data_IF_713289549250
#
_entry.id   IF_713289549250
#
_cell.length_a   1.000
_cell.length_b   1.000
_cell.length_c   1.000
_cell.angle_alpha   90.00
_cell.angle_beta   90.00
_cell.angle_gamma   90.00
#
_symmetry.space_group_name_H-M   'P 1'
#
loop_
_entity.id
_entity.type
_entity.pdbx_description
1 polymer ?
#
# COMPACT_ATOMS: atom_id res chain seq x y z
N UNK A 1 18.22 21.17 -8.71
CA UNK A 1 17.39 20.67 -7.61
C UNK A 1 17.84 19.11 -8.23
N UNK A 2 17.72 18.23 -7.45
CA UNK A 2 18.49 16.70 -7.07
C UNK A 2 17.16 16.14 -8.16
N UNK A 3 17.22 14.95 -8.26
CA UNK A 3 15.96 14.01 -8.78
C UNK A 3 15.18 13.66 -7.29
N UNK A 4 13.81 13.51 -7.57
CA UNK A 4 13.45 13.10 -5.84
C UNK A 4 12.65 11.85 -6.47
N UNK A 5 13.41 10.79 -5.56
CA UNK A 5 12.96 9.61 -5.54
C UNK A 5 11.11 9.47 -5.07
N UNK A 6 10.64 8.63 -5.36
CA UNK A 6 9.18 8.24 -4.94
C UNK A 6 9.28 6.70 -4.36
N UNK A 7 8.56 5.93 -3.47
CA UNK A 7 8.47 4.89 -3.23
C UNK A 7 6.82 4.99 -2.71
N UNK A 8 6.10 4.34 -3.70
CA UNK A 8 4.74 3.67 -3.28
C UNK A 8 4.60 2.36 -3.19
N UNK A 9 3.82 2.66 -1.89
CA UNK A 9 3.50 0.97 -1.38
C UNK A 9 2.21 0.60 -2.71
N UNK A 10 2.22 -0.95 -2.29
CA UNK A 10 0.74 -1.89 -3.08
C UNK A 10 -0.29 -1.88 -1.89
N UNK A 11 -0.11 -2.85 -0.64
CA UNK A 11 -1.28 -2.77 -0.28
C UNK A 11 -1.95 -1.85 0.87
N UNK A 12 -2.92 -1.71 0.67
CA UNK A 12 -3.80 -0.89 1.26
C UNK A 12 -3.74 0.54 0.24
N UNK A 13 -2.55 0.50 -0.60
CA UNK A 13 -2.64 2.13 -1.49
C UNK A 13 -3.05 1.94 -2.61
N UNK A 14 -2.91 1.10 -3.83
CA UNK A 14 -2.78 0.59 -4.68
C UNK A 14 -3.81 -1.01 -5.04
N UNK A 15 -3.63 -1.56 -4.28
CA UNK A 15 -4.11 -2.96 -3.81
C UNK A 15 -4.76 -3.17 -2.76
N UNK A 16 -6.32 -4.02 -2.83
CA UNK A 16 -7.38 -4.21 -1.92
C UNK A 16 -6.97 -5.11 -1.29
N UNK A 17 -6.03 -5.40 -0.10
CA UNK A 17 -5.38 -6.14 0.40
C UNK A 17 -6.97 -6.54 1.87
N UNK A 18 -7.44 -5.81 1.99
CA UNK A 18 -8.62 -6.30 3.35
C UNK A 18 -9.47 -6.70 2.55
N UNK A 19 -10.07 -5.84 1.29
CA UNK A 19 -10.86 -6.58 0.56
C UNK A 19 -10.71 -8.34 0.12
N UNK A 20 -9.86 -8.26 -0.25
CA UNK A 20 -9.16 -9.50 -0.59
C UNK A 20 -9.61 -10.71 0.68
N UNK A 21 -9.02 -10.36 1.56
CA UNK A 21 -8.62 -11.38 3.03
C UNK A 21 -10.72 -11.62 2.94
N UNK A 22 -11.11 -10.15 3.22
CA UNK A 22 -12.42 -10.51 3.39
C UNK A 22 -13.94 -11.07 2.79
N UNK A 23 -13.25 -11.43 1.37
CA UNK A 23 -13.79 -12.24 0.05
C UNK A 23 -13.10 -13.26 0.11
N UNK A 24 -11.74 -14.14 -0.01
CA UNK A 24 -11.32 -15.03 0.74
C UNK A 24 -11.95 -15.97 2.10
N UNK A 25 -12.58 -15.21 3.13
CA UNK A 25 -12.91 -16.04 4.44
C UNK A 25 -14.68 -15.61 4.05
N UNK A 26 -15.12 -15.22 3.15
CA UNK A 26 -16.89 -15.12 2.86
C UNK A 26 -16.97 -14.57 4.11
N UNK A 27 -16.47 -12.98 4.52
CA UNK A 27 -17.04 -11.79 5.14
C UNK A 27 -17.60 -10.68 4.04
N UNK A 28 -18.79 -9.80 4.89
CA UNK A 28 -18.52 -8.35 4.25
C UNK A 28 -18.03 -7.57 4.86
N UNK A 29 -17.56 -6.56 3.42
CA UNK A 29 -16.72 -5.70 3.68
C UNK A 29 -16.81 -4.65 3.01
N UNK A 30 -16.92 -3.74 4.28
CA UNK A 30 -17.46 -1.65 3.61
C UNK A 30 -16.11 -1.10 3.69
N UNK A 31 -15.21 -0.54 2.83
CA UNK A 31 -14.40 -0.05 3.04
C UNK A 31 -14.65 1.66 4.31
N UNK A 32 -15.58 1.68 4.00
CA UNK A 32 -16.00 3.44 4.75
C UNK A 32 -16.74 2.35 6.34
N UNK A 33 -16.99 1.64 6.77
CA UNK A 33 -17.15 1.19 8.18
C UNK A 33 -16.03 0.95 8.63
N UNK A 34 -15.58 2.20 8.94
CA UNK A 34 -14.80 2.80 10.07
C UNK A 34 -14.93 2.26 11.70
N UNK A 35 -14.43 2.34 12.63
CA UNK A 35 -12.66 1.65 12.15
C UNK A 35 -12.17 0.09 11.98
N UNK A 36 -11.79 -0.07 11.03
CA UNK A 36 -10.74 -1.45 10.77
C UNK A 36 -9.37 -1.73 11.97
N UNK A 37 -9.66 -2.37 12.41
CA UNK A 37 -8.65 -2.67 13.47
C UNK A 37 -7.29 -3.15 12.36
N UNK A 38 -5.83 -2.81 13.05
CA UNK A 38 -4.88 -3.58 12.59
C UNK A 38 -5.35 -5.34 12.83
N UNK A 39 -4.79 -6.70 12.12
CA UNK A 39 -5.68 -7.42 12.23
C UNK A 39 -6.73 -8.07 12.67
N UNK A 40 -7.63 -6.84 12.11
CA UNK A 40 -9.38 -7.56 11.92
C UNK A 40 -9.54 -8.95 12.00
N UNK A 41 -9.27 -9.75 11.54
CA UNK A 41 -9.40 -10.94 11.39
C UNK A 41 -9.63 -11.55 12.75
N UNK A 42 -8.66 -11.26 14.06
CA UNK A 42 -9.07 -11.48 15.03
C UNK A 42 -10.29 -11.34 15.75
N UNK A 43 -11.28 -10.70 15.39
CA UNK A 43 -12.43 -9.93 15.91
C UNK A 43 -13.49 -11.12 14.90
N UNK A 44 -13.24 -11.58 13.79
CA UNK A 44 -13.86 -12.77 13.69
C UNK A 44 -14.97 -13.73 13.88
N UNK A 45 -16.10 -14.34 13.76
CA UNK A 45 -16.42 -15.24 13.96
C UNK A 45 -17.05 -16.54 12.79
N UNK A 46 -16.69 -17.31 12.90
CA UNK A 46 -15.38 -18.22 13.78
C UNK A 46 -14.24 -17.79 13.80
N UNK A 47 -13.46 -17.92 15.12
CA UNK A 47 -12.03 -17.42 15.09
C UNK A 47 -11.47 -17.56 14.07
N UNK A 48 -10.30 -16.39 13.52
CA UNK A 48 -9.72 -16.92 12.42
C UNK A 48 -8.53 -16.50 12.59
N UNK A 49 -7.12 -17.55 12.50
CA UNK A 49 -5.82 -17.56 13.24
C UNK A 49 -5.09 -16.99 12.04
N UNK A 50 -3.63 -16.21 12.43
CA UNK A 50 -2.82 -15.80 11.15
C UNK A 50 -2.19 -16.64 10.28
N UNK A 51 -2.47 -17.93 10.49
CA UNK A 51 -2.15 -19.48 10.10
C UNK A 51 -3.24 -19.58 8.66
N UNK A 52 -4.43 -19.09 9.29
CA UNK A 52 -5.38 -19.46 7.90
C UNK A 52 -5.98 -18.41 7.17
N UNK A 53 -4.95 -17.07 7.56
CA UNK A 53 -4.91 -15.97 6.61
C UNK A 53 -3.55 -16.37 6.02
N UNK A 54 -2.62 -16.87 6.50
CA UNK A 54 -1.36 -17.07 5.51
C UNK A 54 -1.61 -18.37 4.44
N UNK A 55 -2.23 -19.46 4.91
CA UNK A 55 -2.88 -20.20 3.79
C UNK A 55 -3.77 -20.05 2.72
N UNK A 56 -4.77 -18.52 2.87
CA UNK A 56 -5.66 -18.61 2.10
C UNK A 56 -5.01 -17.40 0.91
N UNK A 57 -3.41 -16.52 1.68
CA UNK A 57 -2.76 -16.06 0.89
C UNK A 57 -2.05 -16.97 -0.46
N UNK A 58 -2.60 -17.74 -1.31
CA UNK A 58 -1.27 -18.27 -2.18
C UNK A 58 -1.15 -16.99 -3.47
N UNK A 59 -0.20 -17.61 -4.52
CA UNK A 59 0.17 -16.81 -5.11
C UNK A 59 -0.80 -16.34 -6.21
N UNK A 60 -1.85 -17.15 -6.61
CA UNK A 60 -3.70 -16.71 -7.29
C UNK A 60 -4.39 -15.89 -6.11
N UNK A 61 -4.21 -15.34 -4.72
CA UNK A 61 -4.84 -14.74 -3.86
C UNK A 61 -4.43 -13.49 -4.28
N UNK A 62 -3.11 -13.22 -4.10
CA UNK A 62 -2.22 -11.77 -4.46
C UNK A 62 -2.86 -11.43 -6.03
N UNK A 63 -1.76 -12.48 -7.13
CA UNK A 63 -2.37 -11.87 -8.47
C UNK A 63 -3.70 -11.66 -8.88
N UNK A 64 -4.61 -11.60 -8.25
CA UNK A 64 -6.16 -11.22 -8.46
C UNK A 64 -6.38 -10.59 -7.21
N UNK A 65 -5.83 -9.73 -6.87
CA UNK A 65 -6.40 -8.99 -5.53
C UNK A 65 -6.82 -7.49 -6.69
N UNK A 66 -8.01 -7.22 -6.36
CA UNK A 66 -8.36 -5.79 -6.35
C UNK A 66 -7.80 -4.65 -6.57
N UNK A 67 -8.05 -3.33 -7.35
CA UNK A 67 -7.43 -2.30 -7.15
C UNK A 67 -8.42 -1.33 -6.17
N UNK A 68 -7.28 -0.81 -4.85
CA UNK A 68 -7.74 0.10 -4.10
C UNK A 68 -8.97 1.06 -5.28
N UNK A 69 -10.09 1.69 -4.44
CA UNK A 69 -11.22 2.43 -5.27
C UNK A 69 -10.59 3.82 -5.41
N UNK A 70 -9.33 4.38 -4.85
CA UNK A 70 -9.00 5.72 -5.34
C UNK A 70 -7.41 4.99 -5.89
N UNK A 71 -7.24 3.53 -5.76
CA UNK A 71 -5.44 3.63 -6.24
C UNK A 71 -5.15 4.10 -7.53
N UNK A 72 -6.00 3.66 -8.22
CA UNK A 72 -5.59 4.64 -10.21
C UNK A 72 -5.56 5.40 -9.90
N UNK A 73 -6.18 6.56 -9.19
CA UNK A 73 -6.15 7.96 -9.01
C UNK A 73 -5.10 8.59 -8.36
N UNK A 74 -4.63 7.79 -7.14
CA UNK A 74 -3.71 8.19 -6.98
C UNK A 74 -1.90 8.03 -7.54
N UNK A 75 -2.27 7.03 -8.38
CA UNK A 75 -1.36 6.52 -9.28
C UNK A 75 -0.80 7.51 -10.39
N UNK A 76 -2.36 7.77 -10.99
CA UNK A 76 -2.28 9.20 -11.49
C UNK A 76 -2.13 10.42 -11.46
N UNK A 77 -2.60 10.91 -10.61
CA UNK A 77 -2.28 12.00 -9.57
C UNK A 77 -0.25 12.48 -9.12
N UNK A 78 0.45 11.32 -8.95
CA UNK A 78 1.86 10.86 -8.70
C UNK A 78 2.45 11.16 -9.55
N UNK A 79 1.76 10.64 -11.29
CA UNK A 79 2.66 11.11 -12.58
C UNK A 79 2.04 12.68 -12.78
N UNK A 80 0.81 12.89 -12.29
CA UNK A 80 0.57 14.71 -13.42
C UNK A 80 1.14 15.73 -12.18
N UNK A 81 1.23 15.32 -11.19
CA UNK A 81 1.92 16.91 -9.92
C UNK A 81 3.27 16.53 -10.35
N UNK A 82 4.07 15.84 -10.64
CA UNK A 82 5.34 15.47 -10.05
C UNK A 82 6.40 15.27 -11.32
N UNK A 83 5.82 14.37 -12.26
CA UNK A 83 6.83 14.91 -14.09
C UNK A 83 7.71 13.54 -13.48
N UNK A 84 8.08 12.70 -12.89
CA UNK A 84 8.44 11.93 -11.49
C UNK A 84 8.77 10.37 -12.63
N UNK A 85 8.38 10.14 -13.47
CA UNK A 85 7.55 9.01 -14.47
C UNK A 85 8.93 8.07 -14.09
N UNK A 86 10.50 8.52 -14.14
CA UNK A 86 11.33 7.34 -14.05
C UNK A 86 11.68 7.33 -12.43
N UNK A 87 11.28 8.61 -11.66
CA UNK A 87 12.26 8.11 -10.37
C UNK A 87 10.44 7.63 -9.06
N UNK A 88 9.79 6.75 -9.90
CA UNK A 88 8.84 6.40 -9.21
C UNK A 88 8.92 4.82 -9.16
N UNK A 89 9.09 3.97 -7.91
CA UNK A 89 9.53 2.79 -6.85
C UNK A 89 8.34 2.22 -6.95
N UNK A 90 7.66 0.93 -7.35
CA UNK A 90 6.83 0.35 -5.58
C UNK A 90 7.90 -0.34 -4.92
N UNK A 91 7.46 0.19 -3.54
CA UNK A 91 7.98 -0.42 -2.46
C UNK A 91 6.94 -1.02 -1.33
N UNK A 92 7.38 -2.46 -1.46
CA UNK A 92 5.92 -3.84 -0.80
C UNK A 92 6.79 -4.66 0.17
N UNK A 93 6.32 -4.63 1.25
CA UNK A 93 6.58 -5.54 2.09
C UNK A 93 6.00 -6.82 1.94
N UNK A 94 6.61 -7.80 1.67
CA UNK A 94 5.97 -9.79 1.33
C UNK A 94 5.20 -9.94 2.89
N UNK A 95 4.33 -10.79 2.90
CA UNK A 95 4.26 -11.50 4.21
C UNK A 95 5.63 -12.57 4.33
N UNK A 96 5.44 -13.22 5.26
CA UNK A 96 6.37 -14.50 5.81
C UNK A 96 5.47 -15.44 5.22
N UNK A 97 5.38 -15.63 3.90
CA UNK A 97 4.88 -16.57 2.77
C UNK A 97 5.55 -15.78 1.36
N UNK A 98 6.53 -17.29 0.93
CA UNK A 98 6.91 -17.27 -0.61
C UNK A 98 5.78 -16.66 -1.43
N UNK A 99 4.56 -17.40 -1.53
CA UNK A 99 3.20 -17.01 -2.48
C UNK A 99 3.18 -15.40 -2.62
N UNK A 100 3.61 -14.57 -1.29
CA UNK A 100 3.34 -12.89 -1.37
C UNK A 100 4.00 -12.39 -2.22
N UNK A 101 5.21 -13.12 -2.10
CA UNK A 101 6.23 -12.11 -3.50
C UNK A 101 5.84 -12.46 -5.12
N UNK A 102 5.43 -13.45 -5.29
CA UNK A 102 5.27 -14.72 -6.82
C UNK A 102 4.20 -13.72 -6.98
N UNK A 103 3.00 -13.36 -6.16
CA UNK A 103 1.47 -12.83 -6.43
C UNK A 103 1.70 -11.36 -6.52
N UNK A 104 2.16 -10.57 -5.81
CA UNK A 104 2.44 -9.28 -5.88
C UNK A 104 3.63 -9.00 -7.43
N UNK A 105 4.65 -9.64 -7.54
CA UNK A 105 4.83 -9.27 -9.01
C UNK A 105 3.78 -9.64 -10.19
N UNK A 106 3.17 -10.44 -10.12
CA UNK A 106 2.44 -11.22 -11.16
C UNK A 106 0.94 -9.42 -11.11
N UNK A 107 0.51 -9.29 -10.01
CA UNK A 107 -0.43 -8.56 -10.10
C UNK A 107 -0.03 -6.81 -10.35
N UNK A 108 1.20 -6.81 -9.81
CA UNK A 108 2.15 -5.35 -11.29
C UNK A 108 2.11 -5.82 -12.55
N UNK A 109 2.72 -6.71 -12.94
CA UNK A 109 3.08 -7.40 -14.37
C UNK A 109 1.83 -7.10 -15.04
N UNK A 110 0.45 -7.53 -14.43
CA UNK A 110 -0.84 -7.54 -15.02
C UNK A 110 -1.52 -6.13 -15.17
N UNK A 111 -1.15 -5.33 -14.20
CA UNK A 111 -2.14 -4.30 -13.73
C UNK A 111 -1.38 -2.62 -14.14
N UNK A 112 0.01 -2.92 -14.38
CA UNK A 112 0.95 -1.47 -13.86
C UNK A 112 2.40 -2.13 -15.19
N UNK A 113 2.57 -2.77 -15.87
CA UNK A 113 3.41 -3.25 -16.22
C UNK A 113 4.72 -2.13 -16.87
N UNK A 114 4.18 -1.34 -16.78
CA UNK A 114 5.71 -0.25 -17.20
C UNK A 114 6.61 0.49 -15.97
N UNK A 115 6.02 -0.46 -14.62
CA UNK A 115 6.80 -0.20 -13.06
C UNK A 115 6.82 -1.46 -12.95
N UNK A 116 7.05 -2.49 -13.56
CA UNK A 116 7.61 -3.71 -13.64
C UNK A 116 9.15 -3.98 -12.77
N UNK A 117 9.70 -3.55 -13.60
CA UNK A 117 11.28 -3.15 -13.13
C UNK A 117 11.61 -2.18 -12.64
N UNK A 118 10.93 -1.41 -11.81
CA UNK A 118 10.61 -0.50 -10.80
C UNK A 118 10.11 -1.23 -9.33
N UNK A 119 9.69 -2.64 -9.46
CA UNK A 119 9.24 -2.92 -8.16
C UNK A 119 10.52 -3.13 -7.20
N UNK A 120 10.06 -3.31 -6.04
CA UNK A 120 10.95 -3.42 -4.72
C UNK A 120 10.25 -4.34 -3.68
N UNK A 121 10.00 -5.46 -3.56
CA UNK A 121 9.57 -6.59 -2.58
C UNK A 121 10.66 -6.75 -1.80
N UNK A 122 10.57 -6.41 0.03
CA UNK A 122 11.29 -6.52 0.16
C UNK A 122 11.30 -6.63 1.96
N UNK A 123 11.10 -7.84 2.97
CA UNK A 123 11.17 -7.46 4.25
C UNK A 123 11.93 -6.71 4.63
N UNK A 124 12.98 -6.24 4.40
CA UNK A 124 13.50 -5.38 4.76
C UNK A 124 12.86 -3.60 5.42
N UNK A 125 13.36 -3.01 6.45
CA UNK A 125 12.69 -1.72 7.36
C UNK A 125 13.02 -0.72 6.38
N UNK A 126 10.78 -0.19 5.40
CA UNK A 126 11.67 0.39 4.59
C UNK A 126 12.34 2.00 4.43
N UNK A 127 12.62 2.34 6.08
CA UNK A 127 13.93 3.54 6.07
C UNK A 127 15.00 3.34 5.61
N UNK A 128 14.93 1.94 5.10
CA UNK A 128 16.81 1.95 4.30
C UNK A 128 16.89 2.68 2.92
N UNK A 129 15.51 2.90 2.55
CA UNK A 129 15.50 3.77 1.07
C UNK A 129 15.30 5.75 1.43
N UNK A 130 15.27 6.04 2.74
CA UNK A 130 14.78 7.32 2.74
C UNK A 130 16.31 7.95 2.72
N UNK A 131 16.19 9.22 2.42
CA UNK A 131 17.48 10.11 2.18
C UNK A 131 16.72 11.43 1.65
N UNK A 132 17.15 12.70 2.30
CA UNK A 132 16.83 14.12 1.96
C UNK A 132 15.78 14.10 0.68
N UNK A 133 16.10 13.50 -0.65
CA UNK A 133 15.25 13.38 -1.47
C UNK A 133 14.57 12.63 -2.05
N UNK A 134 13.91 11.76 -0.84
CA UNK A 134 13.04 10.65 -0.79
C UNK A 134 11.42 11.00 -0.03
N UNK A 135 10.52 10.33 -0.95
CA UNK A 135 9.65 10.74 -0.18
C UNK A 135 8.67 8.80 -0.28
N UNK A 136 8.36 8.36 0.43
CA UNK A 136 7.27 7.18 1.02
C UNK A 136 6.03 7.46 0.87
N UNK A 137 4.80 7.14 0.01
CA UNK A 137 3.41 6.90 0.28
C UNK A 137 3.23 5.66 0.40
N UNK A 138 2.57 5.87 1.70
CA UNK A 138 2.39 4.23 1.95
C UNK A 138 1.05 4.41 3.11
N UNK A 139 0.37 3.63 3.56
CA UNK A 139 -1.08 3.79 4.19
C UNK A 139 -0.72 3.15 5.73
N UNK A 140 0.48 2.63 6.29
CA UNK A 140 0.53 2.33 7.62
C UNK A 140 1.50 3.32 8.34
N UNK A 141 0.52 3.87 9.29
CA UNK A 141 1.61 4.93 10.11
C UNK A 141 2.98 4.87 10.55
N UNK A 142 3.01 3.12 11.00
CA UNK A 142 4.85 3.01 11.16
C UNK A 142 5.62 3.36 9.98
N UNK A 143 5.33 2.79 8.98
CA UNK A 143 6.09 2.91 7.78
C UNK A 143 6.73 4.46 7.75
N UNK A 144 5.57 5.03 7.67
CA UNK A 144 5.53 6.81 7.64
C UNK A 144 6.66 7.20 8.50
N UNK A 145 6.17 7.07 9.77
CA UNK A 145 7.29 7.78 11.21
C UNK A 145 8.82 7.43 10.80
N UNK A 146 8.82 5.79 11.10
CA UNK A 146 10.45 5.42 10.78
C UNK A 146 11.07 6.03 9.58
N UNK A 147 10.31 5.98 8.11
CA UNK A 147 10.63 6.53 7.08
C UNK A 147 11.45 7.82 7.26
N UNK A 148 10.51 8.78 7.89
CA UNK A 148 10.88 10.18 8.25
C UNK A 148 11.97 10.19 9.18
N UNK A 149 11.84 9.64 10.15
CA UNK A 149 12.62 9.36 11.02
C UNK A 149 14.65 9.34 10.67
N UNK A 150 14.40 8.27 9.55
CA UNK A 150 15.70 7.95 9.05
C UNK A 150 16.32 8.79 7.49
N UNK A 151 15.36 10.29 7.79
CA UNK A 151 15.58 11.29 7.22
C UNK A 151 15.47 11.58 5.58
N UNK A 152 14.24 10.55 5.56
CA UNK A 152 13.04 10.83 4.15
C UNK A 152 11.44 11.68 4.39
N UNK A 153 11.23 11.65 3.26
CA UNK A 153 9.32 12.52 3.67
C UNK A 153 9.04 11.64 3.43
N UNK A 154 7.72 11.79 4.09
CA UNK A 154 6.76 10.61 4.57
C UNK A 154 5.15 11.35 3.96
N UNK A 155 3.91 10.70 3.23
CA UNK A 155 3.16 11.10 2.47
C UNK A 155 2.28 9.69 3.24
N UNK A 156 1.29 9.97 4.28
CA UNK A 156 0.43 8.73 4.74
C UNK A 156 -0.99 9.03 4.17
N UNK A 157 -0.93 7.61 3.41
CA UNK A 157 -2.65 7.71 2.36
C UNK A 157 -4.26 7.27 3.54
N UNK A 158 -4.61 8.18 3.52
CA UNK A 158 -5.86 8.23 4.73
C UNK A 158 -6.80 6.70 3.92
N UNK A 159 -6.72 5.79 5.24
CA UNK A 159 -7.38 4.86 5.21
C UNK A 159 -8.07 4.21 6.74
N UNK A 160 -9.44 3.67 6.42
CA UNK A 160 -10.14 3.24 8.04
C UNK A 160 -9.34 2.80 8.86
N UNK A 161 -7.92 2.16 8.66
CA UNK A 161 -7.36 1.94 9.75
C UNK A 161 -6.14 2.45 10.50
N UNK A 162 -5.91 3.84 9.73
CA UNK A 162 -4.55 4.57 10.33
C UNK A 162 -5.22 5.86 11.17
N UNK A 163 -4.37 6.46 11.38
CA UNK A 163 -4.58 7.93 12.33
C UNK A 163 -5.66 9.02 11.49
N UNK A 164 -5.61 8.56 10.28
CA UNK A 164 -6.19 9.64 9.21
C UNK A 164 -7.48 9.03 8.57
N UNK A 165 -8.07 8.42 8.97
CA UNK A 165 -9.30 7.65 9.12
C UNK A 165 -10.49 8.17 8.70
N UNK A 166 -10.45 9.62 10.18
CA UNK A 166 -11.41 11.01 9.57
C UNK A 166 -11.28 11.28 8.33
N UNK A 167 -10.19 11.25 7.48
CA UNK A 167 -10.37 11.62 6.41
C UNK A 167 -10.39 10.63 4.71
N UNK A 168 -10.72 9.22 5.23
CA UNK A 168 -10.60 7.98 4.56
C UNK A 168 -11.58 8.42 3.44
N UNK A 169 -12.55 9.01 3.70
CA UNK A 169 -13.57 9.03 2.92
C UNK A 169 -13.19 10.68 1.42
N UNK A 170 -12.25 11.08 1.75
CA UNK A 170 -11.29 12.10 1.04
C UNK A 170 -9.96 11.91 0.93
N UNK A 171 -9.32 10.82 0.97
CA UNK A 171 -8.35 10.14 0.58
C UNK A 171 -7.69 11.13 -0.93
N UNK A 172 -8.51 11.37 -1.83
CA UNK A 172 -7.67 12.15 -2.81
C UNK A 172 -7.40 13.54 -2.94
N UNK A 173 -8.17 14.04 -2.07
CA UNK A 173 -7.89 15.71 -1.73
C UNK A 173 -6.80 15.80 -0.70
N UNK A 174 -6.62 15.07 0.26
CA UNK A 174 -5.58 14.92 1.06
C UNK A 174 -4.15 14.49 0.30
N UNK A 175 -3.94 13.66 -0.31
CA UNK A 175 -3.02 13.00 -1.48
C UNK A 175 -3.02 14.47 -2.86
N UNK A 176 -4.12 14.74 -3.20
CA UNK A 176 -3.14 16.09 -4.11
C UNK A 176 -2.97 16.98 -3.26
N UNK A 177 -3.17 17.46 -1.70
CA UNK A 177 -2.64 18.73 -0.96
C UNK A 177 -1.10 18.47 -0.69
N UNK A 178 -1.06 17.04 -0.58
CA UNK A 178 0.19 16.48 0.07
C UNK A 178 1.46 16.41 -0.95
N UNK A 179 0.83 15.96 -2.42
CA UNK A 179 1.62 16.13 -3.47
C UNK A 179 2.21 17.56 -3.65
N UNK A 180 1.77 18.35 -3.60
CA UNK A 180 1.49 19.98 -4.11
C UNK A 180 2.55 20.38 -3.32
N UNK A 181 2.98 20.08 -1.60
CA UNK A 181 3.93 20.26 -0.99
C UNK A 181 5.26 20.04 -1.15
N UNK A 182 5.51 18.48 -2.14
CA UNK A 182 6.55 18.37 -2.14
C UNK A 182 7.90 18.95 -3.05
#
# INVERSE_FOLDING_TARGET
MGHMKIFLDLDGVLVDFVGGIHRAFGKEYSYNSAPIKWNFFEHWSPKVHSCDINRACTVDFWANLDWMCDGREILRKIDEELDVSDDLFLLTCPMHNPQSWTGKRLWVERHIPHLVDRLIVTPAFKGIFASDNAVLIDDKDENIAKFVEAGGRGILVPRPWNELRGWAGRTLEVMRNSLGEL
#
